data_IF_749489875958
#
_entry.id   IF_749489875958
#
_cell.length_a   1.000
_cell.length_b   1.000
_cell.length_c   1.000
_cell.angle_alpha   90.00
_cell.angle_beta   90.00
_cell.angle_gamma   90.00
#
_symmetry.space_group_name_H-M   'P 1'
#
loop_
_entity.id
_entity.type
_entity.pdbx_description
1 polymer ?
#
# COMPACT_ATOMS: atom_id res chain seq x y z
N UNK A 1 32.05 -0.57 7.04
CA UNK A 1 31.55 0.16 6.16
C UNK A 1 30.49 -0.11 6.22
N UNK A 2 29.07 0.82 6.44
CA UNK A 2 27.51 0.55 6.32
C UNK A 2 28.01 1.28 4.67
N UNK A 3 27.51 0.88 3.39
CA UNK A 3 27.26 1.36 2.23
C UNK A 3 26.29 2.39 2.44
N UNK A 4 26.53 3.80 1.74
CA UNK A 4 25.87 4.85 1.41
C UNK A 4 24.51 5.06 1.36
N UNK A 5 23.80 3.70 1.74
CA UNK A 5 22.36 3.37 1.39
C UNK A 5 21.49 4.18 2.20
N UNK A 6 20.84 4.88 1.98
CA UNK A 6 19.66 5.68 2.24
C UNK A 6 18.51 4.67 2.78
N UNK A 7 18.46 4.55 4.04
CA UNK A 7 17.50 4.23 4.20
C UNK A 7 15.99 4.46 3.85
N UNK A 8 15.28 3.67 3.37
CA UNK A 8 13.69 4.19 2.45
C UNK A 8 12.70 3.11 3.36
N UNK A 9 11.39 4.28 3.76
CA UNK A 9 10.41 3.62 4.16
C UNK A 9 9.02 4.53 3.11
N UNK A 10 8.21 3.38 3.15
CA UNK A 10 6.92 3.54 2.22
C UNK A 10 5.53 3.69 3.25
N UNK A 11 5.04 4.78 3.06
CA UNK A 11 3.54 5.20 4.02
C UNK A 11 2.98 4.87 3.25
N UNK A 12 1.85 3.90 3.45
CA UNK A 12 0.83 3.51 2.18
C UNK A 12 -0.73 4.23 3.46
N UNK A 13 -1.25 5.49 2.71
CA UNK A 13 -2.31 6.14 3.23
C UNK A 13 -3.98 4.97 2.98
N UNK A 14 -4.04 4.35 3.26
CA UNK A 14 -5.64 3.36 3.35
C UNK A 14 -6.62 3.66 4.21
N UNK A 15 -6.79 4.78 5.13
CA UNK A 15 -7.56 5.41 6.39
C UNK A 15 -8.82 6.13 5.70
N UNK A 16 -8.70 5.77 4.14
CA UNK A 16 -10.23 6.47 3.75
C UNK A 16 -11.46 6.05 4.05
N UNK A 17 -12.62 6.45 4.23
CA UNK A 17 -14.02 5.78 4.59
C UNK A 17 -14.55 5.19 3.07
N UNK A 18 -14.08 5.37 1.73
CA UNK A 18 -14.42 4.52 0.65
C UNK A 18 -15.71 5.01 0.05
N UNK A 19 -16.63 6.19 0.67
CA UNK A 19 -17.96 6.66 0.65
C UNK A 19 -18.59 6.80 -0.85
N UNK A 20 -17.37 6.98 -1.87
CA UNK A 20 -18.21 6.95 -3.30
C UNK A 20 -18.11 5.85 -3.85
N UNK A 21 -17.59 4.45 -3.33
CA UNK A 21 -17.49 3.50 -3.70
C UNK A 21 -19.37 2.61 -3.44
N UNK A 22 -19.89 3.00 -2.56
CA UNK A 22 -21.30 2.96 -2.42
C UNK A 22 -21.55 1.22 -1.84
N UNK A 23 -20.07 0.79 -0.87
CA UNK A 23 -19.92 -0.34 -0.92
C UNK A 23 -19.66 -0.82 0.74
N UNK A 24 -20.02 -1.61 1.24
CA UNK A 24 -19.69 -2.07 2.75
C UNK A 24 -18.23 -2.42 2.93
N UNK A 25 -17.44 -2.85 1.97
CA UNK A 25 -16.04 -3.38 1.54
C UNK A 25 -15.51 -2.33 1.26
N UNK A 26 -14.23 -2.16 2.41
CA UNK A 26 -13.17 -0.68 2.18
C UNK A 26 -12.57 -0.81 0.83
N UNK A 27 -12.52 0.55 0.23
CA UNK A 27 -12.19 0.64 -1.31
C UNK A 27 -10.46 -0.18 -1.47
N UNK A 28 -9.97 -0.37 -0.39
CA UNK A 28 -8.28 -1.13 -0.80
C UNK A 28 -8.63 -2.00 -0.60
N UNK A 29 -9.99 -2.99 -0.14
CA UNK A 29 -10.08 -4.11 -0.26
C UNK A 29 -10.92 -4.99 -1.30
N UNK A 30 -11.66 -3.72 -2.24
CA UNK A 30 -11.81 -4.41 -3.40
C UNK A 30 -10.62 -5.10 -4.71
N UNK A 31 -11.06 -5.84 -5.17
CA UNK A 31 -10.60 -6.53 -6.01
C UNK A 31 -10.73 -5.86 -7.69
N UNK A 32 -9.26 -5.85 -8.35
CA UNK A 32 -9.03 -5.39 -9.58
C UNK A 32 -8.50 -6.11 -10.16
N UNK A 33 -8.65 -6.82 -11.36
CA UNK A 33 -7.93 -8.85 -11.71
C UNK A 33 -7.73 -9.38 -10.66
N UNK A 34 -8.64 -9.78 -9.88
CA UNK A 34 -8.68 -10.74 -9.26
C UNK A 34 -8.17 -10.34 -7.48
N UNK A 35 -7.30 -9.23 -7.78
CA UNK A 35 -6.12 -8.92 -6.85
C UNK A 35 -6.55 -7.54 -6.15
N UNK A 36 -6.73 -7.53 -4.50
CA UNK A 36 -7.28 -6.14 -3.68
C UNK A 36 -6.25 -5.34 -4.32
N UNK A 37 -6.91 -4.03 -4.34
CA UNK A 37 -6.59 -2.76 -4.69
C UNK A 37 -4.87 -2.39 -3.66
N UNK A 38 -5.31 -2.67 -2.23
CA UNK A 38 -4.31 -2.68 -1.50
C UNK A 38 -3.19 -3.60 -1.87
N UNK A 39 -3.07 -4.72 -2.68
CA UNK A 39 -2.13 -5.73 -3.03
C UNK A 39 -1.55 -5.07 -3.98
N UNK A 40 -1.95 -4.80 -5.44
CA UNK A 40 -1.40 -3.99 -6.42
C UNK A 40 -0.42 -2.64 -5.48
N UNK A 41 -0.59 -2.10 -4.77
CA UNK A 41 -0.02 -0.64 -4.01
C UNK A 41 1.23 -1.47 -3.53
N UNK A 42 0.94 -2.72 -2.81
CA UNK A 42 2.05 -3.31 -1.81
C UNK A 42 3.04 -3.67 -2.88
N UNK A 43 2.68 -4.33 -3.78
CA UNK A 43 3.89 -5.22 -5.02
C UNK A 43 4.50 -4.24 -5.52
N UNK A 44 3.95 -2.67 -5.95
CA UNK A 44 5.11 -2.39 -6.29
C UNK A 44 5.65 -1.63 -5.58
N UNK A 45 5.40 -0.92 -4.17
CA UNK A 45 6.18 -0.33 -3.36
C UNK A 45 7.10 -1.66 -2.93
N UNK A 46 7.32 -2.98 -2.86
CA UNK A 46 8.24 -3.75 -3.10
C UNK A 46 8.97 -4.19 -3.33
N UNK A 47 8.77 -3.25 -5.07
CA UNK A 47 9.74 -2.97 -5.87
C UNK A 47 10.92 -2.66 -5.31
N UNK A 48 11.05 -1.19 -4.68
CA UNK A 48 11.60 -0.31 -4.11
C UNK A 48 12.93 -0.70 -3.14
N UNK A 49 12.37 -1.97 -3.04
CA UNK A 49 13.15 -2.53 -1.85
C UNK A 49 13.36 -1.96 -0.48
N UNK A 50 12.52 -1.45 0.15
CA UNK A 50 12.41 -0.23 1.30
C UNK A 50 12.18 -1.36 2.20
N UNK A 51 13.45 -0.76 3.61
CA UNK A 51 13.19 -1.00 4.52
C UNK A 51 12.21 -1.36 5.28
N UNK A 52 11.12 -0.60 5.17
CA UNK A 52 9.94 -0.75 5.86
C UNK A 52 8.47 -0.18 4.87
N UNK A 53 7.50 -1.29 5.12
CA UNK A 53 6.13 -0.59 4.34
C UNK A 53 5.27 0.01 5.76
N UNK A 54 4.50 0.49 6.15
CA UNK A 54 3.87 0.99 7.13
C UNK A 54 2.07 1.00 6.22
N UNK A 55 1.52 0.53 6.44
CA UNK A 55 0.00 0.67 5.82
C UNK A 55 -1.08 1.69 7.12
N UNK A 56 -0.96 2.65 7.01
CA UNK A 56 -2.58 4.16 8.00
C UNK A 56 -3.48 2.99 7.35
N UNK A 57 -4.53 2.40 7.98
CA UNK A 57 -5.85 2.52 8.34
C UNK A 57 -6.59 2.62 8.89
#
# INVERSE_FOLDING_TARGET
>A
MKDGSVALTVVVLAAGQGKRMHSTRPKVMHLLGGKPILAHVLDTARQLKPDAIRVVY
#
